data_IF_001079680590
#
_entry.id   IF_001079680590
#
_cell.length_a   1.000
_cell.length_b   1.000
_cell.length_c   1.000
_cell.angle_alpha   90.00
_cell.angle_beta   90.00
_cell.angle_gamma   90.00
#
_symmetry.space_group_name_H-M   'P 1'
#
loop_
_entity.id
_entity.type
_entity.pdbx_description
1 polymer ?
#
# COMPACT_ATOMS: atom_id res chain seq x y z
N UNK A 1 -5.48 6.92 -8.56
CA UNK A 1 -3.82 6.58 -8.00
C UNK A 1 -3.94 6.60 -6.77
N UNK A 2 -3.32 5.97 -5.96
CA UNK A 2 -3.64 5.94 -4.20
C UNK A 2 -3.36 7.56 -3.83
N UNK A 3 -3.60 7.74 -2.67
CA UNK A 3 -3.91 9.26 -2.12
C UNK A 3 -2.12 9.56 -1.83
N UNK A 4 -1.41 8.95 -1.63
CA UNK A 4 -0.53 9.13 -0.70
C UNK A 4 -0.33 10.19 -0.02
N UNK A 5 -0.42 11.65 -0.40
CA UNK A 5 -0.15 13.01 -0.45
C UNK A 5 -1.09 13.04 1.07
N UNK A 6 -2.23 13.05 0.09
CA UNK A 6 -3.78 13.21 1.79
C UNK A 6 -3.41 11.96 2.60
N UNK A 7 -3.46 11.00 2.35
CA UNK A 7 -3.08 10.34 3.52
C UNK A 7 -2.11 10.56 4.74
N UNK A 8 -0.92 10.95 4.33
CA UNK A 8 0.91 11.44 4.57
C UNK A 8 0.07 12.96 5.70
N UNK A 9 -0.60 13.93 5.06
CA UNK A 9 -1.09 14.28 5.63
C UNK A 9 -1.93 14.35 7.00
N UNK A 10 -2.90 13.23 6.42
CA UNK A 10 -3.62 13.01 8.01
C UNK A 10 -2.80 12.11 9.07
N UNK A 11 -2.11 11.78 9.03
CA UNK A 11 -0.92 11.39 9.63
C UNK A 11 -0.41 12.64 10.29
N UNK A 12 0.38 12.97 9.34
CA UNK A 12 1.32 14.20 10.40
C UNK A 12 0.31 15.72 10.76
N UNK A 13 -1.00 15.82 10.64
CA UNK A 13 -2.20 16.44 11.48
C UNK A 13 -2.48 15.80 12.88
N UNK A 14 -2.84 14.56 12.86
CA UNK A 14 -3.18 13.76 13.86
C UNK A 14 -2.30 13.46 15.03
N UNK A 15 -0.58 13.70 14.32
CA UNK A 15 0.62 14.23 15.42
C UNK A 15 1.28 15.23 15.81
N UNK A 16 0.31 16.07 14.83
CA UNK A 16 0.30 17.62 15.83
C UNK A 16 1.49 18.44 15.07
N UNK A 17 1.94 17.62 13.91
CA UNK A 17 3.07 18.10 13.00
C UNK A 17 2.56 19.74 12.18
N UNK A 18 3.23 20.36 11.93
CA UNK A 18 3.08 21.50 10.89
C UNK A 18 4.00 21.55 9.65
N UNK A 19 3.64 21.81 8.54
CA UNK A 19 4.65 21.52 7.41
C UNK A 19 6.00 22.26 7.78
N UNK A 20 6.43 23.23 8.45
CA UNK A 20 7.43 23.94 8.71
C UNK A 20 8.04 22.76 9.89
N UNK A 21 7.40 21.81 10.38
CA UNK A 21 8.46 21.14 11.34
C UNK A 21 8.73 20.00 10.73
N UNK A 22 8.40 19.96 9.16
CA UNK A 22 8.98 18.58 8.22
C UNK A 22 10.09 18.86 7.06
N UNK A 23 10.57 20.46 7.71
CA UNK A 23 11.41 20.91 6.72
C UNK A 23 13.01 19.99 6.72
N UNK A 24 13.39 19.66 7.64
CA UNK A 24 14.36 18.97 8.31
C UNK A 24 14.56 18.00 7.04
N UNK A 25 13.61 17.75 6.85
CA UNK A 25 13.30 15.92 6.24
C UNK A 25 14.22 16.66 4.27
N UNK A 26 14.72 17.67 4.28
CA UNK A 26 15.26 18.39 3.16
C UNK A 26 14.00 18.67 2.05
N UNK A 27 12.76 19.39 2.27
CA UNK A 27 11.59 19.46 1.71
C UNK A 27 11.00 20.84 2.03
N UNK A 28 10.71 21.39 1.00
CA UNK A 28 10.21 22.92 1.48
C UNK A 28 8.89 22.56 1.64
N UNK A 29 8.94 23.56 2.68
CA UNK A 29 6.98 23.82 2.95
C UNK A 29 6.18 23.68 1.92
N UNK A 30 6.17 24.54 0.94
CA UNK A 30 5.83 24.24 -0.54
C UNK A 30 5.86 23.04 -1.22
N UNK A 31 6.69 22.61 -1.47
CA UNK A 31 6.52 21.11 -1.64
C UNK A 31 5.70 19.94 -1.24
N UNK A 32 5.85 19.97 0.02
CA UNK A 32 5.32 19.36 1.12
C UNK A 32 3.42 19.34 0.64
N UNK A 33 3.29 20.90 1.07
CA UNK A 33 1.74 21.20 0.79
C UNK A 33 1.55 20.42 -0.87
N UNK A 34 2.04 21.05 -1.86
CA UNK A 34 1.91 20.27 -2.95
C UNK A 34 1.67 18.95 -3.44
N UNK A 35 2.72 17.84 -2.57
CA UNK A 35 2.32 16.37 -2.17
C UNK A 35 1.23 16.29 -1.34
N UNK A 36 1.02 16.82 -0.04
CA UNK A 36 -0.32 16.35 0.10
C UNK A 36 -1.13 16.71 -0.65
N UNK A 37 -1.59 17.61 -1.33
CA UNK A 37 -3.16 18.06 -2.51
C UNK A 37 -2.97 17.21 -3.53
N UNK A 38 -1.73 16.35 -3.51
CA UNK A 38 -1.44 15.31 -4.85
C UNK A 38 -1.50 16.43 -6.55
N UNK A 39 -0.73 17.52 -6.41
CA UNK A 39 0.02 17.99 -7.18
C UNK A 39 0.95 18.04 -7.91
N UNK A 40 1.89 17.40 -6.59
CA UNK A 40 3.14 16.61 -6.70
C UNK A 40 3.62 15.13 -6.50
N UNK A 41 4.41 14.69 -6.94
CA UNK A 41 4.48 13.27 -6.69
C UNK A 41 6.21 13.83 -5.64
N UNK A 42 6.45 12.74 -4.83
CA UNK A 42 8.05 12.95 -3.98
C UNK A 42 8.82 11.82 -4.62
N UNK A 43 9.83 11.70 -4.77
CA UNK A 43 11.07 10.77 -4.56
C UNK A 43 10.98 9.82 -3.30
N UNK A 44 11.54 8.62 -3.95
CA UNK A 44 11.67 7.48 -2.70
C UNK A 44 12.28 7.70 -1.42
N UNK A 45 13.49 8.83 -1.83
CA UNK A 45 14.35 9.34 -0.79
C UNK A 45 13.18 10.58 0.25
N UNK A 46 12.80 11.56 -0.73
CA UNK A 46 12.16 12.25 -0.02
C UNK A 46 10.96 11.79 0.83
N UNK A 47 10.31 11.24 0.32
CA UNK A 47 8.98 10.32 1.10
C UNK A 47 9.71 9.19 2.17
N UNK A 48 10.88 8.51 2.28
CA UNK A 48 11.02 8.06 3.48
C UNK A 48 11.66 8.83 4.38
N UNK A 49 12.31 10.24 3.79
CA UNK A 49 12.84 10.73 5.41
C UNK A 49 11.61 12.13 5.34
N UNK A 50 10.21 12.01 5.17
CA UNK A 50 9.43 12.98 5.58
C UNK A 50 8.62 11.64 6.97
N UNK A 51 8.55 10.96 6.48
CA UNK A 51 7.99 9.70 6.96
C UNK A 51 8.38 9.40 8.33
N UNK A 52 9.93 9.43 8.31
CA UNK A 52 10.96 9.67 9.38
C UNK A 52 10.38 10.29 10.43
N UNK A 53 10.69 11.98 9.67
CA UNK A 53 10.56 12.95 10.89
C UNK A 53 9.29 13.29 11.43
N UNK A 54 7.98 12.31 11.05
CA UNK A 54 6.53 12.32 11.53
C UNK A 54 6.85 11.04 12.63
N UNK A 55 8.18 10.12 12.78
CA UNK A 55 7.65 8.69 13.27
C UNK A 55 6.60 7.89 12.89
N UNK A 56 6.73 8.06 11.72
CA UNK A 56 5.83 7.22 11.06
C UNK A 56 6.47 5.89 10.29
N UNK A 57 6.17 4.52 10.88
CA UNK A 57 7.08 3.45 9.83
C UNK A 57 6.14 3.15 8.40
N UNK A 58 7.45 2.87 7.57
CA UNK A 58 6.46 2.76 6.39
C UNK A 58 5.42 1.58 6.10
N UNK A 59 5.35 0.22 6.84
CA UNK A 59 4.74 -0.75 6.65
C UNK A 59 3.54 -0.19 7.33
N UNK A 60 3.45 0.34 8.72
CA UNK A 60 1.83 1.28 9.06
C UNK A 60 1.69 1.93 8.04
N UNK A 61 2.42 2.89 7.58
CA UNK A 61 1.48 4.26 6.51
C UNK A 61 1.00 2.97 5.30
N UNK A 62 1.65 2.35 4.74
CA UNK A 62 1.34 1.23 3.90
C UNK A 62 0.13 0.66 4.08
N UNK A 63 -0.23 0.29 5.33
CA UNK A 63 -1.44 -0.41 6.42
C UNK A 63 -2.42 0.57 6.07
N UNK A 64 -2.09 1.61 6.63
CA UNK A 64 -3.18 2.67 5.99
C UNK A 64 -3.81 3.04 4.47
N UNK A 65 -2.68 3.30 3.54
CA UNK A 65 -2.81 3.02 1.93
C UNK A 65 -3.89 1.87 1.72
N UNK A 66 -3.93 0.53 2.21
CA UNK A 66 -4.37 -0.13 2.07
C UNK A 66 -5.91 -0.24 2.82
N UNK A 67 -6.36 0.81 2.99
CA UNK A 67 -7.82 1.00 3.35
C UNK A 67 -7.93 -0.08 5.21
N UNK A 68 -6.99 0.01 5.82
CA UNK A 68 -6.81 -1.17 6.60
C UNK A 68 -6.86 -2.33 6.33
N UNK A 69 -6.98 -2.78 4.89
CA UNK A 69 -6.67 -4.33 4.76
C UNK A 69 -5.34 -5.04 5.00
N UNK A 70 -5.27 -6.23 5.60
CA UNK A 70 -4.62 -7.36 6.40
C UNK A 70 -3.90 -7.25 4.56
N UNK A 71 -2.79 -7.26 4.18
CA UNK A 71 -1.87 -7.68 3.16
C UNK A 71 -2.60 -9.11 2.54
N UNK A 72 -2.36 -9.18 1.02
CA UNK A 72 -3.29 -9.75 0.20
C UNK A 72 -3.12 -11.51 0.98
N UNK A 73 -1.86 -11.33 1.18
CA UNK A 73 -1.43 -12.77 2.36
C UNK A 73 -1.92 -13.16 3.18
N UNK A 74 -2.31 -12.22 4.15
CA UNK A 74 -3.16 -12.30 5.34
C UNK A 74 -4.77 -12.91 5.16
N UNK A 75 -5.07 -12.09 4.26
CA UNK A 75 -6.55 -12.07 3.40
C UNK A 75 -6.78 -13.66 2.60
N UNK A 76 -5.35 -14.22 2.19
CA UNK A 76 -5.16 -15.20 1.61
C UNK A 76 -5.28 -16.44 3.29
N UNK A 77 -4.15 -16.05 3.65
CA UNK A 77 -4.36 -17.11 5.12
C UNK A 77 -5.76 -17.19 5.88
N UNK A 78 -6.21 -16.18 6.26
CA UNK A 78 -7.60 -16.01 6.88
C UNK A 78 -8.37 -17.47 6.00
N UNK A 79 -8.60 -17.32 5.04
CA UNK A 79 -9.73 -17.83 4.07
C UNK A 79 -9.24 -19.51 4.40
N UNK A 80 -7.65 -20.04 4.24
CA UNK A 80 -7.06 -20.95 4.40
C UNK A 80 -7.51 -21.44 5.66
N UNK A 81 -7.13 -20.66 6.26
CA UNK A 81 -7.27 -21.16 8.29
C UNK A 81 -8.99 -21.41 8.48
N UNK A 82 -9.65 -20.69 7.51
CA UNK A 82 -11.02 -20.94 7.74
C UNK A 82 -11.57 -22.36 7.33
N UNK A 83 -10.92 -22.30 5.82
CA UNK A 83 -10.88 -23.99 5.52
C UNK A 83 -10.51 -25.17 6.28
N UNK A 84 -9.00 -25.14 6.96
CA UNK A 84 -8.76 -25.77 7.74
C UNK A 84 -9.69 -26.10 9.25
N UNK A 85 -9.93 -25.00 9.93
CA UNK A 85 -10.43 -25.17 10.76
C UNK A 85 -12.11 -25.98 10.78
N UNK A 86 -12.43 -25.57 9.65
CA UNK A 86 -13.40 -25.97 9.35
C UNK A 86 -13.72 -27.87 8.69
N UNK A 87 -12.41 -28.42 8.41
CA UNK A 87 -11.51 -30.00 7.89
C UNK A 87 -12.47 -29.49 6.28
N UNK A 88 -12.63 -28.53 5.68
CA UNK A 88 -13.07 -28.26 4.49
C UNK A 88 -12.14 -28.31 2.86
N UNK A 89 -11.30 -29.84 2.74
CA UNK A 89 -10.53 -29.74 2.29
C UNK A 89 -10.92 -29.52 0.66
N UNK A 90 -11.82 -29.79 0.01
CA UNK A 90 -12.66 -29.55 -1.05
C UNK A 90 -13.09 -28.28 -1.29
N UNK A 91 -13.51 -27.34 -0.38
CA UNK A 91 -13.06 -25.56 -0.56
C UNK A 91 -12.18 -25.21 -0.17
N UNK A 92 -11.29 -25.86 -0.09
CA UNK A 92 -9.51 -25.33 0.45
C UNK A 92 -8.62 -25.84 -1.18
N UNK A 93 -9.19 -26.79 -2.03
CA UNK A 93 -9.22 -26.84 -3.23
C UNK A 93 -9.44 -26.17 -4.56
N UNK A 94 -11.15 -25.81 -4.07
CA UNK A 94 -11.19 -25.31 -5.41
C UNK A 94 -11.12 -23.92 -5.41
N UNK A 95 -11.16 -23.05 -3.81
CA UNK A 95 -10.29 -21.81 -3.83
C UNK A 95 -8.80 -21.64 -4.18
N UNK A 96 -7.85 -22.95 -3.77
CA UNK A 96 -7.04 -22.82 -4.95
C UNK A 96 -7.09 -22.72 -6.59
N UNK A 97 -7.81 -23.41 -6.99
CA UNK A 97 -8.10 -23.68 -8.37
C UNK A 97 -8.63 -22.30 -9.16
N UNK A 98 -9.72 -21.83 -8.37
CA UNK A 98 -10.25 -20.72 -8.95
C UNK A 98 -9.13 -19.11 -9.15
N UNK A 99 -8.23 -19.42 -7.91
CA UNK A 99 -7.33 -18.29 -8.18
C UNK A 99 -6.36 -18.43 -8.86
N UNK A 100 -5.83 -19.46 -8.81
CA UNK A 100 -4.93 -20.17 -9.82
C UNK A 100 -5.21 -19.57 -11.22
N UNK A 101 -6.54 -19.88 -11.60
CA UNK A 101 -7.53 -19.46 -13.11
C UNK A 101 -6.65 -17.83 -13.20
N UNK A 102 -7.58 -17.10 -12.34
CA UNK A 102 -7.19 -15.97 -11.67
C UNK A 102 -5.85 -14.94 -12.45
N UNK A 103 -4.59 -15.75 -11.71
CA UNK A 103 -3.31 -15.83 -11.99
C UNK A 103 -2.88 -15.49 -13.32
N UNK A 104 -3.52 -17.07 -14.17
CA UNK A 104 -2.96 -17.38 -15.05
C UNK A 104 -3.81 -16.52 -16.24
N UNK A 105 -4.74 -16.02 -16.38
CA UNK A 105 -5.34 -15.00 -16.91
C UNK A 105 -5.09 -13.40 -17.07
N UNK A 106 -4.46 -13.11 -15.37
CA UNK A 106 -3.88 -11.97 -15.40
C UNK A 106 -2.09 -11.91 -16.13
N UNK A 107 -1.70 -12.90 -16.41
CA UNK A 107 -0.68 -13.48 -17.06
C UNK A 107 -0.46 -13.20 -18.63
N UNK A 108 -1.83 -13.77 -19.36
CA UNK A 108 -1.85 -13.10 -20.64
C UNK A 108 -2.30 -11.85 -21.45
N UNK A 109 -1.47 -11.24 -20.18
CA UNK A 109 -1.34 -9.83 -20.72
C UNK A 109 -0.25 -9.05 -20.92
N UNK A 110 0.62 -10.32 -20.68
CA UNK A 110 2.32 -9.76 -20.57
C UNK A 110 3.15 -11.06 -21.90
N UNK A 111 2.18 -11.58 -22.81
CA UNK A 111 2.75 -12.24 -23.34
C UNK A 111 2.47 -12.07 -25.13
N UNK A 112 1.55 -10.77 -25.32
CA UNK A 112 1.41 -10.46 -26.50
C UNK A 112 2.63 -9.46 -27.43
N UNK A 113 3.38 -9.18 -26.39
CA UNK A 113 4.90 -8.23 -26.96
C UNK A 113 6.04 -8.83 -27.10
N UNK A 114 6.39 -10.23 -27.53
CA UNK A 114 7.31 -11.23 -27.38
C UNK A 114 7.19 -11.94 -28.48
N UNK A 115 6.27 -11.68 -29.14
CA UNK A 115 6.84 -12.92 -30.33
C UNK A 115 6.49 -12.14 -32.12
N UNK A 116 7.57 -11.45 -32.07
CA UNK A 116 7.93 -10.99 -33.56
C UNK A 116 9.38 -11.40 -33.83
#
# INVERSE_FOLDING_TARGET
>A
MKKFGEIFKKFRESRGFRLKDVEKAGISTSQLSRFEKGETDLTISKFMAILDEINMPIDEFMYAVHDFHRDELNELLSKVMRFVSNHDVDGLKNYFILRWSQILNRRNFISLTLFY
#
